data_IF_564603503147
#
_entry.id   IF_564603503147
#
_cell.length_a   1.000
_cell.length_b   1.000
_cell.length_c   1.000
_cell.angle_alpha   90.00
_cell.angle_beta   90.00
_cell.angle_gamma   90.00
#
_symmetry.space_group_name_H-M   'P 1'
#
loop_
_entity.id
_entity.type
_entity.pdbx_description
1 polymer ?
#
# COMPACT_ATOMS: atom_id res chain seq x y z
N UNK A 1 12.30 -20.84 33.75
CA UNK A 1 11.28 -19.48 34.39
C UNK A 1 11.71 -18.04 33.17
N UNK A 2 11.41 -17.76 32.66
CA UNK A 2 11.58 -17.32 30.90
C UNK A 2 10.87 -15.62 31.52
N UNK A 3 11.68 -14.27 31.86
CA UNK A 3 11.13 -13.18 31.88
C UNK A 3 10.84 -12.77 30.93
N UNK A 4 10.05 -12.11 30.91
CA UNK A 4 8.85 -11.19 30.22
C UNK A 4 10.19 -10.43 29.06
N UNK A 5 9.84 -10.64 27.68
CA UNK A 5 10.44 -9.68 27.16
C UNK A 5 9.44 -8.44 26.90
N UNK A 6 9.40 -7.46 27.30
CA UNK A 6 8.74 -6.48 26.50
C UNK A 6 8.77 -6.19 25.00
N UNK A 7 7.92 -6.20 24.28
CA UNK A 7 8.20 -5.64 22.98
C UNK A 7 7.66 -4.29 22.86
N UNK A 8 8.64 -3.55 23.43
CA UNK A 8 8.67 -2.30 23.36
C UNK A 8 9.42 -2.37 21.86
N UNK A 9 8.50 -1.20 21.01
CA UNK A 9 8.90 -1.02 19.64
C UNK A 9 10.10 0.12 19.74
N UNK A 10 11.51 -0.05 20.74
CA UNK A 10 12.17 0.74 20.92
C UNK A 10 13.31 0.16 20.06
N UNK A 11 13.61 0.90 18.91
CA UNK A 11 14.49 0.88 17.86
C UNK A 11 14.40 0.39 16.64
N UNK A 12 13.48 0.41 15.99
CA UNK A 12 13.17 0.75 14.37
C UNK A 12 14.77 1.71 14.05
N UNK A 13 15.62 1.42 13.47
CA UNK A 13 16.54 1.80 12.86
C UNK A 13 16.02 3.13 11.90
N UNK A 14 16.27 3.95 12.34
CA UNK A 14 16.20 5.54 11.62
C UNK A 14 17.35 6.12 11.27
N UNK A 15 18.16 6.57 9.85
CA UNK A 15 19.01 6.76 9.47
C UNK A 15 18.80 8.25 9.62
N UNK A 16 20.26 8.61 10.46
CA UNK A 16 20.79 9.84 11.05
C UNK A 16 19.78 11.35 10.16
N UNK A 17 19.92 11.47 8.90
CA UNK A 17 19.17 12.30 8.44
C UNK A 17 17.11 12.42 8.66
N UNK A 18 16.88 11.15 8.58
CA UNK A 18 15.32 11.27 9.19
C UNK A 18 15.16 11.19 10.17
N UNK A 19 16.18 11.03 11.14
CA UNK A 19 15.88 11.22 12.67
C UNK A 19 15.55 13.22 13.01
N UNK A 20 16.62 13.60 12.24
CA UNK A 20 16.71 15.29 12.07
C UNK A 20 15.54 15.99 11.60
N UNK A 21 15.14 15.36 10.38
CA UNK A 21 14.17 15.97 9.80
C UNK A 21 12.56 15.51 10.41
N UNK A 22 12.59 14.56 11.13
CA UNK A 22 11.24 14.10 11.77
C UNK A 22 11.23 15.09 13.51
N UNK A 23 12.62 15.72 13.98
CA UNK A 23 12.73 16.15 14.91
C UNK A 23 12.46 17.69 15.16
N UNK A 24 12.61 18.24 13.57
CA UNK A 24 12.07 19.42 13.24
C UNK A 24 10.77 19.39 12.78
N UNK A 25 10.67 18.71 12.41
CA UNK A 25 8.89 18.85 11.41
C UNK A 25 8.42 18.24 12.95
N UNK A 26 8.88 18.19 13.89
CA UNK A 26 7.74 17.61 15.05
C UNK A 26 7.45 18.85 16.03
N UNK A 27 8.07 20.05 15.74
CA UNK A 27 8.13 21.05 16.42
C UNK A 27 7.35 22.21 15.55
N UNK A 28 7.64 21.95 14.27
CA UNK A 28 6.30 22.52 13.80
C UNK A 28 4.86 21.64 12.68
N UNK A 29 4.93 20.37 13.61
CA UNK A 29 3.85 19.80 13.01
C UNK A 29 2.39 20.10 12.77
N UNK A 30 1.81 21.06 13.12
CA UNK A 30 0.81 21.54 12.07
C UNK A 30 0.72 21.74 10.94
N UNK A 31 2.35 22.93 10.86
CA UNK A 31 2.71 23.07 9.07
C UNK A 31 3.04 22.15 8.32
N UNK A 32 4.11 21.37 8.60
CA UNK A 32 4.34 20.04 7.72
C UNK A 32 3.25 19.03 7.73
N UNK A 33 2.31 18.91 8.48
CA UNK A 33 1.23 18.17 8.09
C UNK A 33 0.11 18.43 7.04
N UNK A 34 -0.19 20.06 6.90
CA UNK A 34 -0.68 20.59 5.92
C UNK A 34 0.45 20.39 4.57
N UNK A 35 1.92 20.11 4.43
CA UNK A 35 2.06 20.04 3.48
C UNK A 35 1.99 18.41 2.80
N UNK A 36 1.88 17.79 3.77
CA UNK A 36 1.46 16.60 3.27
C UNK A 36 0.23 15.77 3.40
N UNK A 37 -1.08 16.63 2.52
CA UNK A 37 -2.46 16.09 2.48
C UNK A 37 -2.67 14.40 2.34
N UNK A 38 -2.93 14.03 3.49
CA UNK A 38 -3.52 12.95 3.30
C UNK A 38 -5.04 12.99 3.27
N UNK A 39 -5.49 13.19 2.02
CA UNK A 39 -6.98 13.47 1.69
C UNK A 39 -7.66 11.92 0.57
N UNK A 40 -8.30 12.25 0.10
CA UNK A 40 -8.57 11.07 -1.25
C UNK A 40 -8.72 12.24 -2.52
N UNK A 41 -8.80 13.03 -2.53
CA UNK A 41 -8.96 14.07 -3.16
C UNK A 41 -7.75 14.18 -3.87
N UNK A 42 -6.61 14.83 -3.04
CA UNK A 42 -5.31 15.17 -3.36
C UNK A 42 -4.80 13.67 -3.93
N UNK A 43 -5.04 12.85 -3.52
CA UNK A 43 -4.12 11.38 -3.52
C UNK A 43 -4.64 10.93 -5.21
N UNK A 44 -5.98 10.99 -5.53
CA UNK A 44 -6.99 10.34 -6.54
C UNK A 44 -6.52 11.53 -7.94
N UNK A 45 -6.23 12.88 -7.32
CA UNK A 45 -5.85 13.96 -8.59
C UNK A 45 -3.96 13.95 -8.88
N UNK A 46 -3.16 13.34 -7.72
CA UNK A 46 -1.66 13.65 -8.16
C UNK A 46 -1.85 11.70 -8.59
N UNK A 47 -2.73 10.86 -8.55
CA UNK A 47 -2.22 9.41 -9.11
C UNK A 47 -2.89 9.61 -11.26
N UNK A 48 -3.84 10.54 -10.94
CA UNK A 48 -4.77 10.91 -12.28
C UNK A 48 -3.48 11.86 -13.20
N UNK A 49 -2.78 12.68 -12.78
CA UNK A 49 -1.79 13.46 -12.86
C UNK A 49 -0.91 12.29 -13.28
N UNK A 50 -0.27 11.53 -12.28
CA UNK A 50 0.90 10.91 -12.70
C UNK A 50 0.67 9.86 -13.86
N UNK A 51 -0.62 9.18 -13.83
CA UNK A 51 -0.89 7.75 -14.99
C UNK A 51 -1.44 8.79 -16.64
N UNK A 52 -1.88 9.87 -16.39
CA UNK A 52 -2.61 10.71 -17.59
C UNK A 52 -4.05 10.07 -17.79
N UNK A 53 -4.58 9.12 -16.87
CA UNK A 53 -6.07 8.14 -16.61
C UNK A 53 -6.71 8.99 -15.71
N UNK A 54 -7.70 8.40 -15.60
CA UNK A 54 -9.33 9.17 -15.08
C UNK A 54 -10.36 8.48 -14.93
N UNK A 55 -10.43 7.34 -15.56
CA UNK A 55 -11.18 6.36 -14.87
C UNK A 55 -10.96 5.60 -14.22
N UNK A 56 -11.78 5.95 -12.97
CA UNK A 56 -11.48 4.82 -11.77
C UNK A 56 -12.19 3.52 -11.24
N UNK A 57 -13.15 3.10 -12.45
CA UNK A 57 -13.98 2.16 -12.64
C UNK A 57 -15.45 2.06 -11.46
N UNK A 58 -15.14 1.13 -10.86
CA UNK A 58 -16.33 1.00 -9.85
C UNK A 58 -15.66 1.94 -8.73
N UNK A 59 -16.83 2.60 -8.37
CA UNK A 59 -16.67 3.49 -6.84
C UNK A 59 -16.23 2.57 -5.23
N UNK A 60 -16.72 2.13 -5.15
CA UNK A 60 -16.73 1.35 -4.10
C UNK A 60 -15.04 1.01 -3.48
N UNK A 61 -13.99 1.44 -3.80
CA UNK A 61 -12.78 1.43 -3.55
C UNK A 61 -12.54 3.21 -2.42
N UNK A 62 -13.54 3.92 -2.93
CA UNK A 62 -13.40 5.26 -2.81
C UNK A 62 -13.73 5.33 -0.93
N UNK A 63 -15.05 4.70 -0.79
CA UNK A 63 -15.58 4.43 1.15
C UNK A 63 -14.40 3.96 1.92
N UNK A 64 -13.88 2.89 1.52
CA UNK A 64 -12.65 1.86 1.82
C UNK A 64 -11.21 2.69 2.13
N UNK A 65 -10.96 3.51 1.34
CA UNK A 65 -10.19 4.77 1.06
C UNK A 65 -10.24 5.40 2.33
N UNK A 66 -11.40 6.25 2.41
CA UNK A 66 -12.07 7.50 3.13
C UNK A 66 -11.58 6.90 4.47
N UNK A 67 -11.89 5.81 4.71
CA UNK A 67 -11.95 5.26 6.07
C UNK A 67 -10.22 5.02 6.76
N UNK A 68 -9.74 4.38 5.42
CA UNK A 68 -8.27 4.27 6.07
C UNK A 68 -7.53 5.49 6.77
N UNK A 69 -7.97 6.42 5.22
CA UNK A 69 -7.51 7.72 5.68
C UNK A 69 -7.77 8.86 6.59
N UNK A 70 -9.30 8.50 7.51
CA UNK A 70 -9.35 9.23 8.38
C UNK A 70 -9.05 8.06 9.75
N UNK A 71 -8.69 6.69 9.49
CA UNK A 71 -8.34 5.84 10.77
C UNK A 71 -6.64 7.13 10.92
N UNK A 72 -5.82 7.13 9.48
CA UNK A 72 -4.55 7.24 9.73
C UNK A 72 -4.16 8.77 10.48
N UNK A 73 -5.08 9.75 9.48
CA UNK A 73 -5.24 10.58 10.30
C UNK A 73 -5.78 10.94 11.93
N UNK A 74 -6.54 10.27 12.15
CA UNK A 74 -7.11 10.38 14.08
C UNK A 74 -5.68 9.33 14.90
N UNK A 75 -5.38 8.25 14.39
CA UNK A 75 -4.72 7.41 14.98
C UNK A 75 -3.83 6.75 14.71
N UNK A 76 -3.27 6.82 13.64
CA UNK A 76 -1.97 6.78 12.92
C UNK A 76 -0.74 7.26 13.72
N UNK A 77 -0.45 8.37 14.29
CA UNK A 77 0.65 8.63 15.09
C UNK A 77 1.99 8.51 14.17
N UNK A 78 1.36 8.86 12.59
CA UNK A 78 2.86 9.17 11.53
C UNK A 78 3.80 10.28 12.33
N UNK A 79 5.17 9.87 11.71
CA UNK A 79 5.95 11.38 11.30
C UNK A 79 5.81 11.77 10.06
N UNK A 80 6.32 12.68 9.72
CA UNK A 80 6.54 13.21 8.70
C UNK A 80 7.02 12.93 7.70
N UNK A 81 7.96 11.75 7.65
CA UNK A 81 8.48 10.70 7.09
C UNK A 81 7.67 9.78 6.65
N UNK A 82 7.12 9.65 7.70
CA UNK A 82 6.29 8.01 7.84
C UNK A 82 4.72 8.62 6.96
N UNK A 83 4.63 9.96 6.95
CA UNK A 83 3.04 10.22 5.82
C UNK A 83 3.52 10.52 4.78
N UNK A 84 5.03 11.15 4.36
CA UNK A 84 5.49 11.28 3.19
C UNK A 84 5.01 9.94 2.42
N UNK A 85 5.93 8.49 2.86
CA UNK A 85 5.71 7.32 2.91
C UNK A 85 4.70 6.76 2.53
N UNK A 86 4.01 6.99 3.44
CA UNK A 86 2.48 6.33 3.46
C UNK A 86 1.78 7.03 1.77
N UNK A 87 1.92 8.59 1.81
CA UNK A 87 1.19 9.23 0.55
C UNK A 87 2.05 8.49 -0.57
N UNK A 88 3.04 8.45 -1.42
CA UNK A 88 3.92 7.53 -1.99
C UNK A 88 3.03 6.36 -2.62
N UNK A 89 2.98 5.32 -1.17
CA UNK A 89 2.20 4.51 -1.21
C UNK A 89 1.27 4.30 -1.69
N UNK A 90 0.00 4.74 -1.17
CA UNK A 90 -1.12 4.94 -1.57
C UNK A 90 -1.33 5.97 -3.07
N UNK A 91 -0.75 6.19 -3.49
CA UNK A 91 0.05 7.05 -4.67
C UNK A 91 -0.26 5.98 -5.70
N UNK A 92 1.04 5.07 -5.46
CA UNK A 92 1.25 3.88 -6.31
C UNK A 92 0.44 3.19 -6.46
N UNK A 93 -0.63 2.89 -5.59
CA UNK A 93 -1.57 2.18 -5.33
C UNK A 93 -2.84 2.46 -6.42
N UNK A 94 -3.12 4.05 -6.25
CA UNK A 94 -4.30 4.18 -6.76
C UNK A 94 -3.75 4.30 -8.68
N UNK A 95 -2.62 4.70 -8.76
CA UNK A 95 -1.85 4.93 -10.22
C UNK A 95 -2.22 3.52 -10.52
N UNK A 96 -1.81 2.40 -10.04
CA UNK A 96 -1.99 0.61 -10.42
C UNK A 96 -3.23 0.52 -10.77
N UNK A 97 -4.45 1.32 -9.83
CA UNK A 97 -6.01 1.13 -10.15
C UNK A 97 -6.15 1.33 -11.41
N UNK A 98 -5.97 2.88 -11.54
CA UNK A 98 -6.09 3.56 -13.04
C UNK A 98 -5.29 3.00 -13.83
N UNK A 99 -4.67 2.13 -13.89
CA UNK A 99 -3.65 1.57 -15.20
C UNK A 99 -4.50 -0.15 -15.27
N UNK A 100 -4.83 -0.46 -14.32
CA UNK A 100 -5.75 -1.83 -14.18
C UNK A 100 -7.13 -1.61 -15.03
N UNK A 101 -7.54 -0.54 -14.60
CA UNK A 101 -8.60 -0.19 -15.71
C UNK A 101 -8.97 -0.09 -16.58
N UNK A 102 -7.53 0.56 -17.07
CA UNK A 102 -7.38 1.36 -18.68
C UNK A 102 -6.77 -0.14 -19.15
N UNK A 103 -6.12 -1.31 -18.80
CA UNK A 103 -5.80 -2.43 -19.49
C UNK A 103 -7.02 -3.36 -19.90
N UNK A 104 -7.91 -3.36 -18.55
CA UNK A 104 -9.43 -4.07 -18.85
C UNK A 104 -10.46 -3.44 -19.98
N UNK A 105 -10.34 -2.60 -20.20
CA UNK A 105 -10.79 -1.39 -21.28
C UNK A 105 -10.26 -1.40 -22.62
N UNK A 106 -8.93 -1.58 -22.53
CA UNK A 106 -8.25 -1.90 -24.03
C UNK A 106 -8.64 -3.33 -24.64
N UNK A 107 -8.52 -4.48 -23.42
CA UNK A 107 -8.47 -5.68 -23.45
C UNK A 107 -9.32 -6.57 -22.79
N UNK A 108 -10.76 -5.95 -23.14
CA UNK A 108 -11.75 -6.74 -23.10
C UNK A 108 -12.07 -7.97 -22.60
N UNK A 109 -11.14 -8.97 -23.57
CA UNK A 109 -11.43 -10.35 -23.75
C UNK A 109 -10.78 -11.49 -22.34
N UNK A 110 -9.58 -10.09 -21.34
CA UNK A 110 -9.40 -10.41 -20.33
C UNK A 110 -10.49 -10.88 -19.54
N UNK A 111 -11.43 -10.32 -19.69
CA UNK A 111 -13.00 -10.78 -18.45
C UNK A 111 -13.23 -12.17 -18.99
N UNK A 112 -13.12 -12.46 -20.05
CA UNK A 112 -13.60 -13.63 -20.81
C UNK A 112 -12.83 -15.36 -20.47
N UNK A 113 -11.55 -14.60 -19.48
CA UNK A 113 -10.35 -16.01 -19.47
C UNK A 113 -10.95 -16.80 -18.17
N UNK A 114 -11.43 -17.62 -18.18
CA UNK A 114 -11.69 -18.78 -17.04
C UNK A 114 -10.48 -19.52 -16.40
N UNK A 115 -10.56 -18.59 -15.14
CA UNK A 115 -9.53 -19.12 -14.27
C UNK A 115 -9.72 -20.92 -13.41
N UNK A 116 -9.81 -21.50 -13.64
CA UNK A 116 -9.69 -22.75 -13.48
C UNK A 116 -8.77 -23.58 -12.32
N UNK A 117 -9.71 -23.69 -11.13
CA UNK A 117 -9.18 -24.57 -9.87
C UNK A 117 -7.68 -23.73 -9.56
N UNK A 118 -7.61 -22.63 -8.94
CA UNK A 118 -6.88 -21.56 -8.44
C UNK A 118 -6.26 -22.26 -6.99
N UNK A 119 -5.05 -21.87 -6.68
CA UNK A 119 -4.79 -22.36 -5.63
C UNK A 119 -4.71 -21.07 -4.74
N UNK A 120 -5.04 -21.00 -3.23
CA UNK A 120 -4.98 -20.16 -2.56
C UNK A 120 -4.07 -20.94 -1.37
N UNK A 121 -3.23 -19.93 -1.05
CA UNK A 121 -2.28 -19.99 0.04
C UNK A 121 -2.60 -19.20 1.12
N UNK A 122 -2.98 -19.86 2.29
CA UNK A 122 -3.61 -18.79 3.57
C UNK A 122 -2.97 -19.67 4.89
N UNK A 123 -3.04 -18.46 5.83
CA UNK A 123 -2.37 -19.13 7.09
C UNK A 123 -1.89 -17.66 7.84
N UNK A 124 -1.59 -18.12 9.00
CA UNK A 124 -1.46 -16.59 10.08
C UNK A 124 0.05 -16.50 9.74
N UNK A 125 0.76 -15.03 9.88
CA UNK A 125 2.00 -14.60 9.95
C UNK A 125 2.99 -15.35 10.27
N UNK A 126 3.85 -15.93 9.11
CA UNK A 126 5.34 -16.78 10.17
C UNK A 126 5.10 -18.17 9.94
N UNK A 127 3.95 -18.80 9.52
CA UNK A 127 3.76 -20.05 8.84
C UNK A 127 4.07 -21.00 7.74
N UNK A 128 5.03 -20.13 7.09
CA UNK A 128 5.66 -20.93 6.19
C UNK A 128 4.61 -20.63 4.61
N UNK A 129 3.47 -19.76 4.66
CA UNK A 129 3.11 -19.11 4.02
C UNK A 129 3.87 -19.42 2.54
N UNK A 130 5.10 -18.18 2.62
CA UNK A 130 5.96 -18.05 1.77
C UNK A 130 6.93 -18.65 0.98
N UNK A 131 7.09 -19.70 1.83
CA UNK A 131 8.01 -20.59 1.56
C UNK A 131 7.16 -21.92 0.52
N UNK A 132 5.92 -21.81 0.59
CA UNK A 132 5.30 -22.47 0.01
C UNK A 132 4.73 -22.01 -1.16
N UNK A 133 4.44 -20.87 -1.26
CA UNK A 133 4.07 -20.20 -2.01
C UNK A 133 5.08 -19.99 -3.12
N UNK A 134 6.62 -20.28 -3.02
CA UNK A 134 7.87 -19.85 -3.59
C UNK A 134 7.68 -21.58 -4.22
N UNK A 135 7.85 -22.59 -3.51
CA UNK A 135 7.67 -23.91 -3.85
C UNK A 135 6.75 -23.85 -5.08
N UNK A 136 5.59 -23.72 -5.02
CA UNK A 136 4.61 -23.89 -5.98
C UNK A 136 4.61 -23.18 -7.12
N UNK A 137 5.27 -21.92 -7.12
CA UNK A 137 5.87 -20.91 -8.31
C UNK A 137 7.31 -21.54 -8.95
N UNK A 138 7.58 -22.77 -8.74
CA UNK A 138 8.45 -23.15 -9.64
C UNK A 138 7.76 -24.67 -10.23
N UNK A 139 6.38 -24.67 -10.18
CA UNK A 139 5.45 -25.94 -10.67
C UNK A 139 5.61 -25.30 -12.33
N UNK A 140 5.99 -25.91 -13.41
CA UNK A 140 5.89 -25.50 -15.05
C UNK A 140 4.43 -25.22 -15.17
N UNK A 141 3.68 -26.33 -14.46
CA UNK A 141 1.81 -25.91 -14.87
C UNK A 141 0.96 -24.98 -14.06
N UNK A 142 2.07 -24.41 -12.76
CA UNK A 142 1.77 -23.38 -12.16
C UNK A 142 1.72 -21.81 -12.81
N UNK A 143 1.13 -20.68 -12.83
CA UNK A 143 1.95 -19.53 -12.66
C UNK A 143 1.33 -18.67 -11.75
N UNK A 144 2.04 -18.30 -10.72
CA UNK A 144 2.58 -17.55 -9.80
C UNK A 144 1.72 -15.63 -10.11
N UNK A 145 1.39 -14.85 -9.00
CA UNK A 145 2.03 -12.98 -9.61
C UNK A 145 3.19 -12.82 -9.41
N UNK A 146 3.86 -12.45 -10.03
CA UNK A 146 5.67 -11.85 -9.97
C UNK A 146 5.12 -10.08 -9.46
N UNK A 147 6.47 -10.16 -8.45
CA UNK A 147 6.78 -8.62 -7.43
C UNK A 147 6.80 -7.63 -8.58
N UNK A 148 6.90 -7.43 -9.81
CA UNK A 148 6.91 -6.73 -10.95
C UNK A 148 5.59 -6.65 -11.48
N UNK A 149 4.37 -7.38 -10.96
CA UNK A 149 3.19 -7.12 -11.93
C UNK A 149 2.27 -6.09 -11.16
#
# INVERSE_FOLDING_TARGET
MNPRRHYTNDGVYTPMPVRLVNSLARKAKPVFDRLVLLNSENLKAAAARQTGLRDWGDARFEEALDALLQSVNREGKLTFFGRFAFRQFLMGNLASRLRTIEVLKRFPEIQEQKIQKPIFITGWYRSGTTHLHNLLALHPDLRAPHFWE
#
